data_IF_140314187293
#
_entry.id   IF_140314187293
#
_cell.length_a   1.000
_cell.length_b   1.000
_cell.length_c   1.000
_cell.angle_alpha   90.00
_cell.angle_beta   90.00
_cell.angle_gamma   90.00
#
_symmetry.space_group_name_H-M   'P 1'
#
loop_
_entity.id
_entity.type
_entity.pdbx_description
1 polymer ?
#
# COMPACT_ATOMS: atom_id res chain seq x y z
N UNK A 1 44.55 -21.59 6.35
CA UNK A 1 43.61 -21.64 7.94
C UNK A 1 44.31 -20.43 8.41
N UNK A 2 42.59 -19.10 7.70
CA UNK A 2 43.01 -17.06 7.70
C UNK A 2 42.12 -17.13 8.77
N UNK A 3 40.68 -18.48 9.06
CA UNK A 3 39.71 -17.42 9.42
C UNK A 3 39.92 -17.20 11.03
N UNK A 4 40.52 -17.45 11.83
CA UNK A 4 40.64 -16.71 13.17
C UNK A 4 40.89 -15.28 13.34
N UNK A 5 41.78 -14.50 12.26
CA UNK A 5 42.23 -13.17 11.89
C UNK A 5 40.74 -12.06 11.78
N UNK A 6 39.65 -12.74 10.94
CA UNK A 6 38.61 -12.01 11.00
C UNK A 6 37.20 -12.37 11.74
N UNK A 7 37.48 -13.32 12.71
CA UNK A 7 36.79 -13.84 13.88
C UNK A 7 36.70 -12.59 15.36
N UNK A 8 37.95 -12.13 15.41
CA UNK A 8 37.97 -11.60 16.45
C UNK A 8 37.60 -9.70 16.33
N UNK A 9 37.81 -9.14 15.36
CA UNK A 9 37.49 -7.92 14.92
C UNK A 9 35.89 -8.24 14.79
N UNK A 10 35.21 -9.05 13.91
CA UNK A 10 33.93 -9.23 14.25
C UNK A 10 33.38 -9.09 15.36
N UNK A 11 33.62 -9.83 16.10
CA UNK A 11 33.13 -10.45 17.39
C UNK A 11 33.35 -9.02 18.16
N UNK A 12 34.39 -8.24 18.23
CA UNK A 12 34.68 -6.89 18.67
C UNK A 12 33.77 -5.68 18.57
N UNK A 13 33.41 -6.14 16.68
CA UNK A 13 32.42 -4.92 16.18
C UNK A 13 30.97 -5.58 16.93
N UNK A 14 30.34 -6.80 16.80
CA UNK A 14 29.29 -7.08 17.50
C UNK A 14 29.30 -6.59 18.84
N UNK A 15 30.34 -6.27 20.13
CA UNK A 15 29.98 -6.33 21.30
C UNK A 15 30.04 -4.75 21.30
N UNK A 16 30.60 -4.02 20.38
CA UNK A 16 30.57 -2.50 20.38
C UNK A 16 29.07 -2.13 19.92
N UNK A 17 28.70 -2.55 19.28
CA UNK A 17 26.84 -2.87 18.54
C UNK A 17 25.76 -2.84 19.57
N UNK A 18 26.42 -4.12 20.29
CA UNK A 18 25.46 -4.65 21.80
C UNK A 18 25.10 -3.30 22.51
N UNK A 19 26.49 -3.09 23.25
CA UNK A 19 26.90 -1.85 23.96
C UNK A 19 26.14 -0.53 23.77
N UNK A 20 26.23 -0.22 22.57
CA UNK A 20 25.42 0.92 21.51
C UNK A 20 23.84 0.99 21.81
N UNK A 21 23.56 -0.49 21.31
CA UNK A 21 22.06 -0.97 22.04
C UNK A 21 21.51 -0.55 23.29
N UNK A 22 22.44 -0.95 24.29
CA UNK A 22 22.02 -0.97 25.17
C UNK A 22 22.01 0.66 26.18
N UNK A 23 22.90 1.31 25.37
CA UNK A 23 23.02 2.75 25.84
C UNK A 23 21.54 3.65 25.10
N UNK A 24 21.65 3.40 24.24
CA UNK A 24 20.24 3.89 23.68
C UNK A 24 19.12 3.57 24.41
N UNK A 25 19.04 2.24 24.64
CA UNK A 25 17.34 2.05 25.26
C UNK A 25 17.84 2.31 26.82
N UNK A 26 19.42 2.40 27.37
CA UNK A 26 18.72 2.81 28.63
C UNK A 26 18.50 4.41 28.75
N UNK A 27 19.03 5.09 27.51
CA UNK A 27 18.96 6.81 27.64
C UNK A 27 17.05 7.09 27.72
N UNK A 28 16.59 6.40 26.73
CA UNK A 28 15.15 6.19 26.53
C UNK A 28 14.36 5.60 27.76
N UNK A 29 15.24 4.89 28.92
CA UNK A 29 14.64 3.85 30.14
C UNK A 29 13.78 3.02 29.65
N UNK A 30 14.10 2.18 28.52
CA UNK A 30 13.60 1.19 27.90
C UNK A 30 12.24 1.30 27.49
N UNK A 31 12.08 2.22 27.00
CA UNK A 31 10.35 2.97 26.61
C UNK A 31 11.11 2.81 24.63
N UNK A 32 10.77 1.72 24.12
CA UNK A 32 10.87 1.40 22.78
C UNK A 32 10.06 2.26 21.99
N UNK A 33 9.01 2.30 22.69
CA UNK A 33 7.95 3.31 21.54
C UNK A 33 8.34 5.34 21.66
N UNK A 34 9.23 5.39 22.76
CA UNK A 34 10.05 6.49 22.61
C UNK A 34 11.20 6.70 21.68
N UNK A 35 11.69 5.27 21.46
CA UNK A 35 12.93 5.41 20.36
C UNK A 35 12.04 5.39 19.01
N UNK A 36 10.52 4.91 18.68
CA UNK A 36 10.39 4.82 17.56
C UNK A 36 9.16 5.61 17.44
N UNK A 37 8.82 6.50 18.42
CA UNK A 37 7.74 7.42 18.08
C UNK A 37 8.70 9.31 17.70
N UNK A 38 8.96 8.89 16.85
CA UNK A 38 9.49 10.11 15.28
C UNK A 38 8.45 10.59 15.53
N UNK A 39 8.61 12.46 15.32
CA UNK A 39 7.97 13.44 15.17
C UNK A 39 6.91 12.99 14.05
N UNK A 40 5.26 12.46 13.96
CA UNK A 40 4.58 11.57 12.63
C UNK A 40 4.09 13.25 12.44
N UNK A 41 3.86 13.92 11.19
CA UNK A 41 3.17 15.48 11.27
C UNK A 41 2.22 14.34 10.57
N UNK A 42 0.70 14.44 10.74
CA UNK A 42 -0.14 14.27 10.18
C UNK A 42 -0.72 15.33 9.04
N UNK A 43 -1.11 15.52 7.91
CA UNK A 43 -1.33 16.49 6.78
C UNK A 43 -2.55 16.02 6.23
N UNK A 44 -3.65 17.24 6.18
CA UNK A 44 -5.59 16.60 6.02
C UNK A 44 -5.22 17.88 5.02
N UNK A 45 -6.21 17.37 4.08
CA UNK A 45 -6.73 18.03 2.48
C UNK A 45 -7.48 17.64 1.96
N UNK A 46 -8.40 18.73 2.11
CA UNK A 46 -10.11 18.59 1.50
C UNK A 46 -9.99 18.89 0.20
N UNK A 47 -10.81 17.90 -0.83
CA UNK A 47 -10.84 18.62 -2.21
C UNK A 47 -12.47 18.13 -2.80
N UNK A 48 -12.73 19.07 -3.68
CA UNK A 48 -14.43 19.03 -4.02
C UNK A 48 -14.66 17.92 -4.89
N UNK A 49 -15.39 17.27 -5.06
CA UNK A 49 -16.05 15.91 -6.13
C UNK A 49 -15.56 16.25 -7.81
N UNK A 50 -14.45 16.96 -8.08
CA UNK A 50 -14.44 17.35 -9.87
C UNK A 50 -13.57 16.97 -9.83
N UNK A 51 -12.93 15.89 -9.08
CA UNK A 51 -11.82 15.06 -9.13
C UNK A 51 -12.34 13.65 -10.01
N UNK A 52 -12.04 13.56 -11.45
CA UNK A 52 -12.55 11.94 -12.23
C UNK A 52 -11.58 11.32 -11.72
N UNK A 53 -10.28 11.55 -11.48
CA UNK A 53 -9.09 10.67 -11.66
C UNK A 53 -8.53 10.54 -10.20
N UNK A 54 -8.29 9.56 -9.46
CA UNK A 54 -6.99 9.51 -8.31
C UNK A 54 -5.47 8.59 -9.02
N UNK A 55 -4.58 9.75 -9.09
CA UNK A 55 -3.49 9.02 -9.06
C UNK A 55 -2.82 8.30 -7.65
N UNK A 56 -1.98 7.78 -7.31
CA UNK A 56 -1.28 7.21 -6.38
C UNK A 56 0.02 6.32 -6.63
N UNK A 57 1.05 6.86 -6.33
CA UNK A 57 2.32 6.37 -6.78
C UNK A 57 3.25 6.28 -5.39
N UNK A 58 3.59 5.10 -4.82
CA UNK A 58 4.18 4.73 -3.99
C UNK A 58 5.14 4.02 -3.95
N UNK A 59 6.00 3.59 -3.14
CA UNK A 59 7.01 3.13 -2.83
C UNK A 59 7.03 1.37 -1.89
N UNK A 60 6.73 2.03 -0.39
CA UNK A 60 6.60 0.90 0.66
C UNK A 60 5.48 1.15 1.50
N UNK A 61 4.17 1.87 1.24
CA UNK A 61 3.25 2.09 2.38
C UNK A 61 2.07 1.66 2.41
N UNK A 62 0.97 1.79 3.41
CA UNK A 62 -0.38 1.49 3.38
C UNK A 62 -1.28 2.38 2.78
N UNK A 63 -1.86 2.29 1.83
CA UNK A 63 -3.13 2.99 1.49
C UNK A 63 -4.49 2.17 1.68
N UNK A 64 -5.04 2.76 1.93
CA UNK A 64 -6.36 3.19 2.29
C UNK A 64 -7.45 3.81 1.49
N UNK A 65 -8.07 3.44 0.49
CA UNK A 65 -9.32 3.98 0.14
C UNK A 65 -10.83 3.52 0.12
N UNK A 66 -11.61 4.60 1.15
CA UNK A 66 -13.37 3.97 1.03
C UNK A 66 -14.10 5.58 1.18
N UNK A 67 -15.29 4.87 0.87
CA UNK A 67 -16.49 5.77 1.17
C UNK A 67 -16.65 5.80 2.29
N UNK A 68 -17.21 7.12 2.97
CA UNK A 68 -17.69 7.99 3.89
C UNK A 68 -18.71 8.64 3.46
N UNK A 69 -19.32 8.95 4.92
CA UNK A 69 -20.89 10.20 4.65
C UNK A 69 -20.33 11.35 4.27
N UNK A 70 -19.28 11.47 4.15
CA UNK A 70 -18.37 12.82 3.21
C UNK A 70 -19.47 13.18 2.24
N UNK A 71 -19.33 14.68 1.73
CA UNK A 71 -19.69 15.58 0.45
C UNK A 71 -18.66 15.92 -0.35
N UNK A 72 -17.32 15.79 0.32
CA UNK A 72 -15.69 15.88 -0.23
C UNK A 72 -14.94 14.56 -0.12
N UNK A 73 -14.31 14.51 -0.67
CA UNK A 73 -12.91 13.92 -0.67
C UNK A 73 -11.75 14.46 0.36
N UNK A 74 -12.06 13.48 1.44
CA UNK A 74 -10.73 13.92 1.88
C UNK A 74 -9.23 13.21 2.13
N UNK A 75 -8.14 13.38 2.14
CA UNK A 75 -7.22 13.35 2.27
C UNK A 75 -6.15 13.30 3.40
N UNK A 76 -5.99 12.39 4.37
CA UNK A 76 -4.90 12.29 5.03
C UNK A 76 -3.77 11.73 5.11
N UNK A 77 -2.37 12.09 5.08
CA UNK A 77 -1.21 11.56 4.76
C UNK A 77 -0.20 11.37 6.16
N UNK A 78 0.38 10.42 6.39
CA UNK A 78 1.98 11.13 7.10
C UNK A 78 3.00 11.38 7.08
N UNK A 79 3.84 12.27 7.41
CA UNK A 79 5.03 12.79 7.03
C UNK A 79 5.62 12.06 8.10
N UNK A 80 6.63 11.24 7.73
CA UNK A 80 7.61 10.34 8.88
C UNK A 80 8.74 10.72 8.22
N UNK A 81 9.70 11.49 9.05
CA UNK A 81 11.11 12.01 9.19
C UNK A 81 11.47 12.71 7.11
N UNK A 82 12.26 11.81 6.42
CA UNK A 82 12.35 12.16 4.79
C UNK A 82 11.39 11.70 4.02
N UNK A 83 10.13 10.99 4.61
CA UNK A 83 9.12 10.12 3.32
C UNK A 83 7.73 11.52 3.67
N UNK A 84 7.51 12.18 3.05
CA UNK A 84 6.28 12.84 2.76
C UNK A 84 5.59 12.53 0.96
N UNK A 85 4.04 12.62 1.19
CA UNK A 85 2.91 12.75 0.44
C UNK A 85 3.33 14.19 -0.40
N UNK A 86 3.45 14.21 -1.35
CA UNK A 86 3.40 15.63 -2.72
C UNK A 86 1.61 15.26 -2.88
N UNK A 87 0.95 16.02 -2.64
CA UNK A 87 -0.32 16.01 -2.74
C UNK A 87 -0.59 17.55 -3.82
N UNK A 88 -1.31 16.83 -5.16
CA UNK A 88 -1.51 18.23 -6.29
C UNK A 88 -3.24 17.96 -6.74
N UNK A 89 -3.68 18.45 -6.82
CA UNK A 89 -5.23 18.67 -7.79
C UNK A 89 -4.51 19.57 -9.07
N UNK A 90 -4.37 18.68 -9.89
CA UNK A 90 -4.33 19.63 -12.10
C UNK A 90 -5.60 19.35 -12.17
N UNK A 91 -6.55 20.18 -12.51
CA UNK A 91 -7.58 19.93 -13.03
C UNK A 91 -8.93 19.52 -12.15
N UNK A 92 -9.10 18.28 -12.87
CA UNK A 92 -10.07 16.66 -12.50
C UNK A 92 -9.05 15.85 -11.98
N UNK A 93 -7.69 16.15 -11.61
CA UNK A 93 -7.12 14.53 -11.18
C UNK A 93 -5.98 15.19 -10.21
N UNK A 94 -6.11 14.11 -9.02
CA UNK A 94 -5.43 14.22 -7.82
C UNK A 94 -4.40 13.38 -7.86
N UNK A 95 -3.30 13.50 -7.77
CA UNK A 95 -1.98 13.27 -7.86
C UNK A 95 -1.54 13.37 -6.35
N UNK A 96 -1.23 12.06 -6.06
CA UNK A 96 -0.48 11.60 -4.97
C UNK A 96 0.65 10.81 -5.08
N UNK A 97 1.94 11.64 -4.55
CA UNK A 97 3.09 11.26 -5.31
C UNK A 97 4.38 10.90 -3.77
N UNK A 98 4.46 9.76 -3.45
CA UNK A 98 5.52 9.82 -2.11
C UNK A 98 6.64 9.88 -2.59
N UNK A 99 7.42 10.91 -1.82
CA UNK A 99 8.42 11.29 -1.46
C UNK A 99 9.57 10.82 -1.02
N UNK A 100 10.35 10.60 -1.16
CA UNK A 100 11.63 9.72 0.13
C UNK A 100 12.64 10.82 -0.47
N UNK A 101 13.27 10.94 1.17
CA UNK A 101 14.40 11.68 1.39
C UNK A 101 15.91 10.47 0.73
N UNK A 102 16.62 11.43 0.98
CA UNK A 102 18.10 10.30 0.37
C UNK A 102 18.05 9.00 1.00
N UNK A 103 18.75 8.48 0.32
CA UNK A 103 18.83 6.62 0.63
C UNK A 103 19.95 6.61 2.02
N UNK A 104 20.73 7.46 2.41
CA UNK A 104 21.46 7.19 3.48
C UNK A 104 20.60 7.88 5.20
N UNK A 105 19.54 8.48 4.38
CA UNK A 105 18.66 9.36 5.70
C UNK A 105 18.06 8.03 5.71
N UNK A 106 17.26 7.05 5.09
CA UNK A 106 16.63 5.55 5.76
C UNK A 106 17.65 4.94 5.72
N UNK A 107 19.13 4.75 6.13
CA UNK A 107 19.76 3.63 6.36
C UNK A 107 20.01 3.79 8.43
N UNK A 108 20.04 5.41 8.82
CA UNK A 108 20.29 5.62 10.32
C UNK A 108 18.56 5.65 10.53
N UNK A 109 17.46 5.22 10.14
CA UNK A 109 15.89 5.29 10.80
C UNK A 109 15.76 3.93 10.76
N UNK A 110 15.30 3.71 11.81
CA UNK A 110 14.82 2.23 12.31
C UNK A 110 13.67 2.03 12.24
N UNK A 111 13.03 2.68 11.50
CA UNK A 111 11.84 2.86 10.45
C UNK A 111 10.89 1.33 10.42
N UNK A 112 11.87 0.10 9.73
CA UNK A 112 11.55 -0.72 9.32
C UNK A 112 10.51 -1.68 10.91
N UNK A 113 11.43 -1.17 12.02
CA UNK A 113 10.51 -1.66 12.93
C UNK A 113 9.24 -1.06 13.29
N UNK A 114 8.57 -0.38 12.83
CA UNK A 114 7.21 0.31 12.64
C UNK A 114 6.59 -0.95 11.53
N UNK A 115 6.90 -1.57 10.69
CA UNK A 115 6.66 -2.66 9.79
C UNK A 115 6.37 -3.77 10.76
N UNK A 116 6.75 -4.36 11.95
CA UNK A 116 6.58 -5.09 12.83
C UNK A 116 4.94 -5.09 13.47
N UNK A 117 4.06 -4.58 12.96
CA UNK A 117 2.80 -4.85 13.48
C UNK A 117 2.03 -3.60 13.74
N UNK A 118 2.48 -2.09 13.61
CA UNK A 118 2.44 -0.97 14.16
C UNK A 118 2.24 0.18 12.88
N UNK A 119 2.27 -0.58 11.86
CA UNK A 119 1.59 0.41 10.42
C UNK A 119 0.52 0.50 10.29
N UNK A 120 0.21 2.20 10.85
CA UNK A 120 -0.43 2.64 11.01
C UNK A 120 -0.42 3.33 9.82
N UNK A 121 -2.04 3.16 8.56
CA UNK A 121 -2.20 3.84 7.22
C UNK A 121 -1.54 4.79 7.06
N UNK A 122 -0.50 4.91 5.93
CA UNK A 122 0.72 5.88 5.67
C UNK A 122 -0.09 6.99 5.17
N UNK A 123 -1.16 6.49 4.08
CA UNK A 123 -1.98 7.25 2.87
C UNK A 123 -3.64 6.97 3.21
N UNK A 124 -4.23 7.73 3.63
CA UNK A 124 -5.83 7.95 3.94
C UNK A 124 -6.61 8.46 2.70
N UNK A 125 -7.13 8.21 1.94
CA UNK A 125 -8.87 8.69 1.14
C UNK A 125 -10.15 8.32 1.55
N UNK A 126 -10.75 9.37 2.16
CA UNK A 126 -12.29 9.16 2.31
C UNK A 126 -12.74 9.65 0.80
N UNK A 127 -13.70 8.84 0.54
CA UNK A 127 -14.77 9.89 -1.01
C UNK A 127 -16.30 9.45 -0.41
N UNK A 128 -16.80 10.18 -1.15
CA UNK A 128 -18.31 10.46 -0.68
C UNK A 128 -19.13 8.89 -1.35
N UNK A 129 -20.37 8.47 -0.53
CA UNK A 129 -20.49 6.98 -0.82
C UNK A 129 -21.22 6.95 -2.17
N UNK A 130 -21.42 7.85 -2.98
CA UNK A 130 -22.06 7.61 -4.46
C UNK A 130 -21.10 8.44 -5.49
N UNK A 131 -19.53 9.06 -5.07
CA UNK A 131 -19.13 9.18 -5.87
C UNK A 131 -18.05 8.20 -6.70
N UNK A 132 -18.24 7.99 -7.90
CA UNK A 132 -17.56 7.45 -8.68
C UNK A 132 -16.45 8.24 -9.61
N UNK A 133 -15.09 7.50 -9.05
CA UNK A 133 -14.33 8.47 -10.51
C UNK A 133 -12.93 6.98 -10.37
N UNK A 134 -12.31 7.16 -11.62
CA UNK A 134 -11.24 6.54 -11.59
C UNK A 134 -10.17 6.82 -10.93
N UNK A 135 -9.61 5.41 -10.84
CA UNK A 135 -8.26 5.29 -10.30
C UNK A 135 -6.86 4.28 -10.49
N UNK A 136 -5.75 5.04 -10.52
CA UNK A 136 -4.42 4.47 -10.98
C UNK A 136 -3.53 4.51 -9.73
N UNK A 137 -2.97 3.04 -9.73
CA UNK A 137 -1.87 2.63 -7.56
C UNK A 137 -0.73 2.49 -8.60
N UNK A 138 0.04 2.58 -8.70
CA UNK A 138 1.64 1.90 -8.79
C UNK A 138 2.29 1.91 -7.08
N UNK A 139 2.34 0.84 -6.57
CA UNK A 139 2.79 0.52 -5.28
C UNK A 139 4.25 -0.41 -5.49
N UNK A 140 5.14 -0.40 -5.31
CA UNK A 140 6.31 -0.52 -5.60
C UNK A 140 6.59 -1.60 -3.92
N UNK A 141 6.22 -1.43 -3.18
CA UNK A 141 5.78 -2.62 -1.98
C UNK A 141 5.17 -1.90 -1.31
N UNK A 142 3.88 -2.69 -0.22
CA UNK A 142 3.22 -1.99 0.60
C UNK A 142 1.65 -2.45 0.52
N UNK A 143 0.76 -2.16 0.93
CA UNK A 143 -0.82 -2.21 0.82
C UNK A 143 -1.69 -1.44 0.36
N UNK A 144 -2.77 -1.92 -0.13
CA UNK A 144 -3.42 -1.57 -1.14
C UNK A 144 -4.48 -2.06 -0.71
N UNK A 145 -5.64 -1.14 0.45
CA UNK A 145 -7.09 -1.78 0.58
C UNK A 145 -7.68 -0.96 -0.14
N UNK A 146 -9.52 -0.80 -0.85
CA UNK A 146 -10.47 -0.68 -1.06
C UNK A 146 -11.62 -0.85 -0.17
N UNK A 147 -12.52 0.18 0.17
CA UNK A 147 -13.44 -0.72 0.51
C UNK A 147 -15.07 0.05 0.30
N UNK A 148 -16.10 -0.41 0.13
CA UNK A 148 -17.09 0.49 -0.57
C UNK A 148 -17.15 1.30 -1.66
N UNK A 149 -16.13 1.57 -2.42
CA UNK A 149 -16.40 2.43 -3.79
C UNK A 149 -16.47 1.99 -4.59
N UNK A 150 -17.29 3.00 -5.49
CA UNK A 150 -17.44 3.23 -6.94
C UNK A 150 -16.62 3.81 -7.64
N UNK A 151 -15.97 2.86 -8.44
CA UNK A 151 -15.22 3.15 -9.54
C UNK A 151 -15.27 2.81 -11.11
N UNK A 152 -15.07 3.63 -12.03
CA UNK A 152 -15.54 4.09 -13.43
C UNK A 152 -14.42 2.67 -13.82
N UNK A 153 -12.97 3.18 -13.88
CA UNK A 153 -11.63 2.54 -15.20
C UNK A 153 -10.50 2.34 -13.89
N UNK A 154 -10.20 1.23 -13.41
CA UNK A 154 -9.42 1.07 -12.13
C UNK A 154 -8.05 0.30 -12.79
N UNK A 155 -6.43 0.87 -12.67
CA UNK A 155 -5.48 0.26 -12.75
C UNK A 155 -4.71 0.28 -12.20
N UNK A 156 -4.43 -0.65 -11.58
CA UNK A 156 -3.28 -1.32 -10.48
C UNK A 156 -2.26 -2.02 -10.67
N UNK A 157 -0.73 -1.67 -10.15
CA UNK A 157 0.07 -2.06 -10.09
C UNK A 157 0.80 -2.42 -8.88
N UNK A 158 1.48 -3.30 -8.23
CA UNK A 158 1.54 -3.99 -7.04
C UNK A 158 2.73 -4.77 -7.28
N UNK A 159 3.97 -4.36 -6.78
CA UNK A 159 5.48 -5.57 -7.24
C UNK A 159 5.75 -6.05 -6.07
N UNK A 160 4.96 -6.02 -4.81
CA UNK A 160 5.25 -6.71 -3.76
C UNK A 160 4.26 -6.16 -2.62
N UNK A 161 3.91 -6.77 -1.65
CA UNK A 161 2.58 -6.79 -0.77
C UNK A 161 1.51 -7.24 -1.01
N UNK A 162 0.42 -6.17 -0.58
CA UNK A 162 -1.12 -7.09 -0.96
C UNK A 162 -2.04 -6.11 -1.37
N UNK A 163 -2.76 -6.62 -1.82
CA UNK A 163 -3.91 -5.70 -2.67
C UNK A 163 -5.45 -6.43 -1.96
N UNK A 164 -6.20 -5.47 -1.06
CA UNK A 164 -7.50 -5.90 -0.91
C UNK A 164 -8.68 -5.59 -1.12
N UNK A 165 -9.28 -5.60 -1.60
CA UNK A 165 -10.49 -5.27 -2.26
C UNK A 165 -11.90 -5.96 -1.51
N UNK A 166 -13.10 -4.94 -0.74
CA UNK A 166 -14.51 -5.63 -0.32
C UNK A 166 -15.06 -4.28 -0.74
N UNK A 167 -16.21 -5.09 -1.40
CA UNK A 167 -17.41 -4.53 -1.58
C UNK A 167 -17.47 -3.06 -2.30
N UNK A 168 -16.63 -3.34 -3.60
CA UNK A 168 -16.22 -2.37 -4.84
C UNK A 168 -17.48 -2.64 -6.26
N UNK A 169 -17.30 -1.61 -6.63
CA UNK A 169 -18.24 -1.82 -7.70
C UNK A 169 -17.30 -0.74 -8.91
N UNK A 170 -17.05 -1.57 -9.96
CA UNK A 170 -16.19 -1.44 -11.23
C UNK A 170 -16.58 -1.83 -12.66
N UNK A 171 -16.13 -0.68 -13.67
CA UNK A 171 -16.79 -0.93 -14.87
C UNK A 171 -15.12 -1.36 -15.36
N UNK A 172 -14.25 -1.01 -15.18
CA UNK A 172 -12.92 -1.88 -15.57
C UNK A 172 -12.05 -1.85 -14.60
N UNK A 173 -11.57 -3.30 -14.08
CA UNK A 173 -10.25 -3.06 -13.09
C UNK A 173 -9.18 -3.83 -14.33
N UNK A 174 -7.86 -3.48 -14.36
CA UNK A 174 -6.94 -3.90 -14.33
C UNK A 174 -6.17 -4.33 -13.13
N UNK A 175 -5.46 -4.96 -12.98
CA UNK A 175 -5.11 -5.82 -11.33
C UNK A 175 -3.77 -6.29 -12.36
N UNK A 176 -2.62 -6.23 -12.12
CA UNK A 176 -1.53 -6.63 -12.17
C UNK A 176 -0.32 -6.68 -10.54
N UNK A 177 -0.07 -7.84 -10.19
CA UNK A 177 0.64 -8.06 -8.47
C UNK A 177 1.61 -8.91 -9.11
N UNK A 178 3.06 -8.74 -8.66
CA UNK A 178 4.27 -9.43 -8.65
C UNK A 178 4.83 -9.62 -7.30
N UNK A 179 4.25 -10.58 -6.84
CA UNK A 179 4.81 -11.33 -5.26
C UNK A 179 4.10 -10.63 -4.41
N UNK A 180 3.32 -11.27 -3.73
CA UNK A 180 2.37 -10.56 -2.74
C UNK A 180 0.86 -11.81 -2.53
N UNK A 181 -0.09 -10.83 -2.51
CA UNK A 181 -1.48 -11.42 -1.90
C UNK A 181 -1.83 -10.49 -2.74
N UNK A 182 -3.29 -11.00 -3.36
CA UNK A 182 -4.36 -10.07 -3.78
C UNK A 182 -5.85 -10.77 -3.94
N UNK A 183 -6.59 -10.30 -2.59
CA UNK A 183 -7.87 -10.42 -2.17
C UNK A 183 -9.02 -9.63 -2.20
N UNK A 184 -9.87 -9.97 -3.44
CA UNK A 184 -10.84 -9.49 -3.89
C UNK A 184 -12.61 -9.83 -3.63
N UNK A 185 -13.13 -9.63 -2.48
CA UNK A 185 -14.36 -9.84 -1.82
C UNK A 185 -15.79 -9.15 -1.76
N UNK A 186 -17.05 -9.73 -2.19
CA UNK A 186 -18.27 -9.40 -2.46
C UNK A 186 -18.52 -8.11 -3.49
N UNK A 187 -17.84 -8.06 -4.59
CA UNK A 187 -17.54 -7.19 -5.56
C UNK A 187 -18.50 -7.45 -6.95
N UNK A 188 -18.77 -5.97 -7.75
CA UNK A 188 -19.09 -6.30 -8.89
C UNK A 188 -18.39 -5.45 -9.60
N UNK A 189 -18.02 -5.95 -10.89
CA UNK A 189 -16.89 -6.08 -11.84
C UNK A 189 -17.26 -6.05 -13.06
N UNK A 190 -17.65 -5.10 -14.21
CA UNK A 190 -18.11 -5.15 -15.58
C UNK A 190 -17.25 -6.03 -16.19
N UNK A 191 -16.06 -5.68 -16.02
CA UNK A 191 -14.67 -6.05 -17.08
C UNK A 191 -13.36 -6.15 -15.90
N UNK A 192 -12.89 -7.39 -15.91
CA UNK A 192 -11.98 -7.45 -14.70
C UNK A 192 -10.35 -8.55 -15.88
N UNK A 193 -9.34 -7.84 -15.49
CA UNK A 193 -8.07 -8.19 -16.40
C UNK A 193 -7.49 -8.25 -15.23
N UNK A 194 -6.71 -9.95 -14.89
CA UNK A 194 -6.17 -9.88 -13.66
C UNK A 194 -4.52 -10.77 -13.92
N UNK A 195 -3.75 -9.74 -14.04
CA UNK A 195 -2.51 -10.59 -14.20
C UNK A 195 -1.26 -10.56 -12.62
N UNK A 196 -1.10 -11.93 -12.10
CA UNK A 196 -0.75 -12.44 -11.36
C UNK A 196 0.70 -13.09 -11.54
N UNK A 197 1.82 -12.51 -11.14
CA UNK A 197 2.58 -13.65 -10.97
C UNK A 197 3.76 -13.56 -9.58
N UNK A 198 3.67 -15.20 -8.89
CA UNK A 198 4.23 -15.15 -7.82
C UNK A 198 3.19 -15.01 -6.52
N UNK A 199 1.79 -15.10 -6.87
CA UNK A 199 0.62 -14.56 -6.37
C UNK A 199 0.35 -15.32 -5.42
N UNK A 200 -0.35 -15.09 -4.44
CA UNK A 200 -1.69 -15.79 -3.85
C UNK A 200 -2.53 -14.89 -3.94
N UNK A 201 -3.63 -15.47 -4.35
CA UNK A 201 -5.07 -14.79 -4.86
C UNK A 201 -6.18 -15.51 -4.18
N UNK A 202 -7.48 -15.21 -3.23
CA UNK A 202 -8.07 -15.38 -3.04
C UNK A 202 -9.55 -14.02 -3.89
N UNK A 203 -10.52 -14.47 -4.50
CA UNK A 203 -11.70 -14.17 -5.26
C UNK A 203 -12.87 -14.61 -5.04
N UNK A 204 -13.73 -13.88 -3.51
CA UNK A 204 -14.34 -14.80 -3.26
C UNK A 204 -15.94 -13.75 -3.32
N UNK A 205 -17.22 -14.76 -3.90
CA UNK A 205 -18.38 -13.64 -4.06
C UNK A 205 -18.10 -12.51 -5.34
N UNK A 206 -17.55 -12.91 -6.22
CA UNK A 206 -17.38 -12.10 -7.48
C UNK A 206 -18.68 -11.79 -8.18
N UNK A 207 -18.79 -10.90 -9.28
CA UNK A 207 -20.04 -10.68 -10.38
C UNK A 207 -19.08 -10.35 -10.91
N UNK A 208 -18.71 -10.78 -12.36
CA UNK A 208 -18.05 -10.21 -13.98
C UNK A 208 -18.63 -10.34 -14.71
N UNK A 209 -19.32 -9.93 -15.83
CA UNK A 209 -19.30 -9.63 -16.88
C UNK A 209 -18.01 -10.50 -17.60
N UNK A 210 -16.96 -9.56 -18.08
CA UNK A 210 -16.30 -10.64 -18.41
C UNK A 210 -15.27 -10.46 -17.32
N UNK A 211 -14.13 -11.95 -17.66
CA UNK A 211 -12.62 -11.93 -16.94
C UNK A 211 -11.89 -12.62 -17.74
N UNK A 212 -10.67 -12.06 -17.64
CA UNK A 212 -9.05 -12.26 -18.74
C UNK A 212 -8.64 -12.27 -17.14
N UNK A 213 -7.78 -13.65 -17.04
CA UNK A 213 -6.76 -13.92 -15.97
C UNK A 213 -5.39 -14.68 -16.33
N UNK A 214 -4.10 -13.95 -16.48
CA UNK A 214 -3.13 -14.43 -16.43
C UNK A 214 -1.99 -15.00 -15.71
N UNK A 215 -1.71 -15.73 -15.13
CA UNK A 215 -1.17 -16.20 -14.08
C UNK A 215 0.06 -17.57 -14.26
N UNK A 216 1.43 -16.91 -13.59
CA UNK A 216 2.38 -17.29 -13.21
C UNK A 216 3.12 -17.63 -12.15
N UNK A 217 3.05 -18.85 -11.65
CA UNK A 217 3.13 -19.68 -9.98
C UNK A 217 2.69 -19.18 -9.03
N UNK A 218 1.29 -19.17 -9.26
CA UNK A 218 0.22 -18.64 -8.74
C UNK A 218 -0.40 -19.47 -8.12
N UNK A 219 -1.11 -19.44 -6.74
CA UNK A 219 -2.24 -20.34 -6.51
C UNK A 219 -3.53 -19.10 -6.23
N UNK A 220 -4.26 -19.17 -6.85
CA UNK A 220 -6.02 -18.81 -6.61
C UNK A 220 -6.99 -20.10 -6.00
N UNK A 221 -7.87 -19.42 -5.44
CA UNK A 221 -8.62 -19.68 -4.67
C UNK A 221 -9.68 -18.81 -5.51
N UNK A 222 -11.26 -19.25 -5.68
CA UNK A 222 -12.07 -18.15 -6.45
C UNK A 222 -13.33 -19.09 -6.57
N UNK A 223 -14.61 -18.33 -6.11
CA UNK A 223 -15.92 -18.27 -6.00
C UNK A 223 -16.40 -16.95 -6.71
N UNK A 224 -16.62 -16.97 -7.97
CA UNK A 224 -16.68 -16.03 -8.83
C UNK A 224 -18.09 -16.42 -10.26
N UNK A 225 -18.97 -15.44 -10.27
CA UNK A 225 -20.12 -15.81 -11.02
C UNK A 225 -20.00 -14.49 -12.37
N UNK A 226 -19.47 -15.62 -13.58
CA UNK A 226 -19.10 -15.06 -14.92
C UNK A 226 -20.39 -14.73 -15.52
N UNK A 227 -21.07 -13.52 -15.95
CA UNK A 227 -22.33 -13.62 -16.69
C UNK A 227 -22.40 -13.62 -18.70
N UNK A 228 -21.10 -13.40 -18.98
CA UNK A 228 -20.81 -13.16 -20.72
C UNK A 228 -19.63 -14.17 -20.71
N UNK A 229 -18.55 -13.85 -20.54
CA UNK A 229 -17.24 -14.26 -21.06
C UNK A 229 -15.82 -14.54 -20.24
N UNK A 230 -15.00 -15.77 -20.17
CA UNK A 230 -14.01 -16.02 -19.49
C UNK A 230 -12.68 -16.03 -20.10
N UNK A 231 -11.79 -15.50 -19.94
CA UNK A 231 -10.76 -16.31 -20.45
C UNK A 231 -9.90 -17.03 -18.96
N UNK A 232 -9.12 -18.58 -19.24
CA UNK A 232 -8.16 -18.55 -18.12
C UNK A 232 -6.72 -18.85 -18.93
#
# INVERSE_FOLDING_TARGET
MKIKKFLIPGFIFTIIGLIGLLVILAYNRFDIKKIASENVEVEESLYDTNVNLIKCNTKADSIVIKASERSDIYVKSKKINNYKYSITKDDEILNIDCQYGRWYENVLNIGWMNELGFANEALFIEVPNDYVFALEVDVKGGNLKLQNVNLSNVSINIKGGSFTASNIKASELLLNVKGGTANISNSLINKGTFNYDATTSNLENLELEKLDIDMDVTTLDASIKITKEANL
#
